data_IF_044720790729
#
_entry.id   IF_044720790729
#
_cell.length_a   1.000
_cell.length_b   1.000
_cell.length_c   1.000
_cell.angle_alpha   90.00
_cell.angle_beta   90.00
_cell.angle_gamma   90.00
#
_symmetry.space_group_name_H-M   'P 1'
#
loop_
_entity.id
_entity.type
_entity.pdbx_description
1 polymer ?
#
# COMPACT_ATOMS: atom_id res chain seq x y z
N UNK A 1 9.37 17.07 20.56
CA UNK A 1 9.74 16.85 19.59
C UNK A 1 8.13 15.81 18.98
N UNK A 2 7.84 16.73 17.80
CA UNK A 2 6.82 15.65 17.80
C UNK A 2 6.77 14.22 17.44
N UNK A 3 6.06 13.73 17.90
CA UNK A 3 6.52 11.99 17.42
C UNK A 3 5.61 11.50 16.23
N UNK A 4 5.52 11.14 14.85
CA UNK A 4 4.49 10.48 14.64
C UNK A 4 4.30 8.93 15.02
N UNK A 5 3.51 8.40 14.45
CA UNK A 5 2.86 7.39 14.67
C UNK A 5 2.23 6.69 13.54
N UNK A 6 2.94 6.45 12.35
CA UNK A 6 2.22 6.04 10.75
C UNK A 6 1.52 4.65 11.53
N UNK A 7 0.53 4.53 10.41
CA UNK A 7 -0.75 3.57 10.45
C UNK A 7 -0.98 2.96 9.42
N UNK A 8 -0.39 3.52 8.09
CA UNK A 8 -0.70 2.72 6.56
C UNK A 8 0.25 3.34 6.01
N UNK A 9 0.66 2.14 5.01
CA UNK A 9 1.66 2.50 3.89
C UNK A 9 0.69 2.55 2.78
N UNK A 10 0.54 3.42 1.82
CA UNK A 10 -0.23 3.31 0.39
C UNK A 10 0.95 3.35 -0.95
N UNK A 11 1.07 2.50 -1.51
CA UNK A 11 1.99 2.23 -2.71
C UNK A 11 1.12 2.24 -4.04
N UNK A 12 1.49 2.92 -5.18
CA UNK A 12 0.63 3.05 -6.32
C UNK A 12 1.46 2.10 -7.83
N UNK A 13 0.82 1.49 -7.84
CA UNK A 13 1.37 0.37 -8.51
C UNK A 13 1.30 0.31 -10.10
N UNK A 14 2.49 1.17 -10.92
CA UNK A 14 2.33 1.41 -11.78
C UNK A 14 2.34 0.07 -12.90
N UNK A 15 1.45 -0.59 -13.64
CA UNK A 15 1.34 -1.58 -14.46
C UNK A 15 2.22 -1.45 -15.88
N UNK A 16 3.27 -0.38 -16.10
CA UNK A 16 4.25 0.03 -17.32
C UNK A 16 5.16 -1.20 -17.81
N UNK A 17 5.85 -2.01 -16.15
CA UNK A 17 7.11 -2.82 -16.65
C UNK A 17 6.49 -3.62 -15.64
N UNK A 18 6.23 -5.16 -16.47
CA UNK A 18 6.64 -6.43 -15.79
C UNK A 18 8.33 -7.14 -16.32
N UNK A 19 8.89 -6.58 -15.36
CA UNK A 19 10.51 -6.90 -15.27
C UNK A 19 10.97 -7.97 -13.98
N UNK A 20 11.38 -8.78 -14.43
CA UNK A 20 11.38 -10.19 -12.80
C UNK A 20 11.93 -9.27 -11.69
N UNK A 21 12.97 -8.69 -11.87
CA UNK A 21 12.87 -7.68 -11.10
C UNK A 21 11.97 -6.41 -10.42
N UNK A 22 11.42 -6.85 -10.32
CA UNK A 22 10.16 -6.28 -9.68
C UNK A 22 9.39 -7.20 -8.23
N UNK A 23 9.42 -8.54 -8.79
CA UNK A 23 8.67 -9.38 -7.82
C UNK A 23 9.44 -9.63 -6.35
N UNK A 24 10.88 -9.75 -6.86
CA UNK A 24 11.46 -9.75 -5.93
C UNK A 24 11.99 -8.44 -4.86
N UNK A 25 11.67 -7.40 -5.49
CA UNK A 25 11.60 -6.26 -4.49
C UNK A 25 10.11 -5.90 -3.99
N UNK A 26 9.06 -6.44 -4.60
CA UNK A 26 7.94 -6.50 -4.09
C UNK A 26 7.78 -7.01 -2.98
N UNK A 27 8.27 -8.89 -2.99
CA UNK A 27 8.43 -9.54 -1.73
C UNK A 27 9.11 -9.21 -0.53
N UNK A 28 10.36 -8.29 -1.25
CA UNK A 28 10.86 -7.62 0.00
C UNK A 28 10.47 -6.71 0.66
N UNK A 29 9.49 -5.97 0.06
CA UNK A 29 8.75 -4.90 0.55
C UNK A 29 7.29 -5.32 1.61
N UNK A 30 6.96 -6.66 1.18
CA UNK A 30 6.11 -7.05 1.53
C UNK A 30 6.45 -7.62 3.07
N UNK A 31 7.56 -8.36 3.07
CA UNK A 31 8.17 -8.79 3.85
C UNK A 31 8.57 -7.72 5.19
N UNK A 32 9.07 -6.66 4.88
CA UNK A 32 9.20 -5.49 5.75
C UNK A 32 8.36 -4.75 6.35
N UNK A 33 7.00 -5.19 5.67
CA UNK A 33 6.19 -4.20 6.39
C UNK A 33 5.67 -5.39 7.04
N UNK A 34 5.13 -6.82 6.76
CA UNK A 34 4.84 -7.58 7.68
C UNK A 34 5.62 -7.62 8.74
N UNK A 35 7.09 -7.67 8.87
CA UNK A 35 8.03 -7.37 9.83
C UNK A 35 7.62 -6.30 11.24
N UNK A 36 7.78 -4.93 10.37
CA UNK A 36 7.26 -3.97 11.43
C UNK A 36 5.63 -3.61 12.19
N UNK A 37 4.42 -4.25 11.98
CA UNK A 37 3.38 -4.86 11.40
C UNK A 37 2.89 -3.45 11.49
N UNK A 38 2.80 -2.83 10.04
CA UNK A 38 2.46 -1.83 9.67
C UNK A 38 1.70 -2.15 8.20
N UNK A 39 0.26 -2.14 7.93
CA UNK A 39 -0.29 -2.18 6.74
C UNK A 39 0.12 -1.74 5.93
N UNK A 40 0.19 -2.50 4.17
CA UNK A 40 0.70 -1.73 3.10
C UNK A 40 -0.52 -2.12 2.27
N UNK A 41 -1.25 -0.95 1.28
CA UNK A 41 -2.45 -1.09 0.77
C UNK A 41 -1.63 -0.58 -0.42
N UNK A 42 -1.50 -1.07 -2.03
CA UNK A 42 -1.45 -1.09 -2.75
C UNK A 42 -2.82 -0.75 -3.74
N UNK A 43 -2.39 0.35 -3.98
CA UNK A 43 -3.00 1.18 -5.39
C UNK A 43 -3.02 0.75 -6.63
N UNK A 44 -3.69 0.25 -7.58
CA UNK A 44 -3.31 0.11 -8.65
C UNK A 44 -3.28 2.15 -9.42
N UNK A 45 -2.19 2.31 -10.18
CA UNK A 45 -2.74 3.58 -11.47
C UNK A 45 -3.23 3.45 -12.08
N UNK A 46 -4.71 4.84 -11.52
CA UNK A 46 -5.45 4.73 -12.72
C UNK A 46 -6.05 5.54 -12.58
N UNK A 47 -6.35 6.19 -14.57
CA UNK A 47 -6.95 7.40 -14.64
C UNK A 47 -7.94 8.27 -14.26
N UNK A 48 -9.11 7.38 -13.19
CA UNK A 48 -9.87 8.16 -12.55
C UNK A 48 -10.13 7.45 -11.44
N UNK A 49 -10.04 7.95 -10.06
CA UNK A 49 -10.17 7.56 -8.66
C UNK A 49 -11.73 8.16 -8.09
N UNK A 50 -12.21 6.49 -7.55
CA UNK A 50 -13.83 7.07 -7.07
C UNK A 50 -12.89 7.08 -5.21
N UNK A 51 -13.39 8.50 -4.77
CA UNK A 51 -13.14 8.69 -3.33
C UNK A 51 -13.67 7.40 -2.50
N UNK A 52 -14.85 7.34 -2.41
CA UNK A 52 -15.54 6.80 -1.43
C UNK A 52 -14.92 4.94 -1.43
N UNK A 53 -14.87 4.59 -2.62
CA UNK A 53 -13.98 3.77 -3.08
C UNK A 53 -12.45 3.38 -2.55
N UNK A 54 -11.89 4.52 -2.40
CA UNK A 54 -10.48 4.80 -1.94
C UNK A 54 -10.46 4.66 -0.46
N UNK A 55 -11.31 5.26 0.42
CA UNK A 55 -11.97 5.36 1.80
C UNK A 55 -12.32 4.16 2.18
N UNK A 56 -13.28 3.28 1.54
CA UNK A 56 -13.79 2.04 1.64
C UNK A 56 -12.19 0.35 2.28
N UNK A 57 -11.27 1.26 1.02
CA UNK A 57 -9.83 0.56 0.55
C UNK A 57 -8.93 1.04 2.23
N UNK A 58 -8.89 2.07 2.01
CA UNK A 58 -8.29 2.50 3.63
C UNK A 58 -8.77 1.50 4.64
N UNK A 59 -9.91 2.01 4.87
CA UNK A 59 -10.97 1.30 6.04
C UNK A 59 -10.58 -0.14 6.39
N UNK A 60 -10.85 -0.74 5.29
CA UNK A 60 -10.31 -2.30 5.44
C UNK A 60 -8.94 -2.34 5.54
N UNK A 61 -7.60 -1.85 4.94
CA UNK A 61 -6.50 -1.90 5.56
C UNK A 61 -6.23 -1.87 6.90
N UNK A 62 -7.12 -0.64 7.36
CA UNK A 62 -7.03 -0.11 8.65
C UNK A 62 -7.27 -1.17 9.99
N UNK A 63 -8.46 -1.98 9.78
CA UNK A 63 -9.43 -3.11 10.34
C UNK A 63 -10.76 -2.25 10.96
N UNK A 64 -10.58 -0.88 10.09
CA UNK A 64 -11.47 0.38 10.58
C UNK A 64 -12.89 -0.36 10.20
N UNK A 65 -13.94 -1.00 10.86
CA UNK A 65 -15.39 -1.09 10.18
C UNK A 65 -16.35 0.48 10.14
#
# INVERSE_FOLDING_TARGET
>A
KAYIKPLLAIELDDSSHERAGRQDRDAEVERIFKEVGLPLLRLANQNQYNKDEIRNQIFQALNIT
#
